data_IF_426729291796
#
_entry.id   IF_426729291796
#
_cell.length_a   1.000
_cell.length_b   1.000
_cell.length_c   1.000
_cell.angle_alpha   90.00
_cell.angle_beta   90.00
_cell.angle_gamma   90.00
#
_symmetry.space_group_name_H-M   'P 1'
#
loop_
_entity.id
_entity.type
_entity.pdbx_description
1 polymer ?
#
# COMPACT_ATOMS: atom_id res chain seq x y z
N UNK A 1 5.15 21.96 12.74
CA UNK A 1 4.07 21.64 12.00
C UNK A 1 4.20 19.95 11.87
N UNK A 2 2.84 20.02 12.52
CA UNK A 2 2.53 18.60 13.05
C UNK A 2 2.86 17.18 11.60
N UNK A 3 3.04 16.22 11.66
CA UNK A 3 3.63 15.59 10.04
C UNK A 3 2.45 14.90 9.88
N UNK A 4 2.30 15.60 8.69
CA UNK A 4 0.68 15.21 8.07
C UNK A 4 0.98 13.34 7.42
N UNK A 5 0.23 12.39 8.36
CA UNK A 5 0.46 11.01 8.22
C UNK A 5 0.06 10.76 6.96
N UNK A 6 0.75 10.17 6.16
CA UNK A 6 0.72 9.59 5.10
C UNK A 6 -0.90 8.34 4.94
N UNK A 7 -1.07 8.41 3.29
CA UNK A 7 -2.41 7.64 3.83
C UNK A 7 -2.36 6.44 4.13
N UNK A 8 -1.50 5.84 3.73
CA UNK A 8 -1.12 4.41 3.92
C UNK A 8 -0.33 4.17 5.30
N UNK A 9 0.18 4.86 5.97
CA UNK A 9 0.41 4.84 7.33
C UNK A 9 -0.38 5.08 8.41
N UNK A 10 -1.65 5.47 8.13
CA UNK A 10 -2.50 5.89 8.75
C UNK A 10 -3.80 4.65 8.48
N UNK A 11 -3.53 4.44 7.26
CA UNK A 11 -4.45 2.99 6.90
C UNK A 11 -3.55 1.89 7.40
N UNK A 12 -2.28 1.49 7.84
CA UNK A 12 -1.52 0.64 8.62
C UNK A 12 -1.92 0.90 9.77
N UNK A 13 -1.99 1.86 10.32
CA UNK A 13 -2.43 2.28 12.12
C UNK A 13 -3.63 1.14 12.18
N UNK A 14 -4.68 1.49 11.33
CA UNK A 14 -6.30 0.87 11.50
C UNK A 14 -6.01 -0.31 11.31
N UNK A 15 -5.09 -0.89 10.03
CA UNK A 15 -5.20 -2.55 9.83
C UNK A 15 -4.70 -2.79 10.79
N UNK A 16 -3.36 -2.49 11.65
CA UNK A 16 -3.12 -2.94 12.86
C UNK A 16 -3.73 -3.25 14.07
N UNK A 17 -4.81 -1.83 14.56
CA UNK A 17 -5.55 -1.77 15.71
C UNK A 17 -6.81 -2.76 14.71
N UNK A 18 -7.21 -3.17 14.05
CA UNK A 18 -8.07 -4.25 13.45
C UNK A 18 -7.53 -5.29 13.56
N UNK A 19 -6.58 -5.82 13.90
CA UNK A 19 -5.82 -7.12 14.39
C UNK A 19 -5.41 -7.38 15.62
N UNK A 20 -6.02 -6.27 16.27
CA UNK A 20 -6.10 -6.63 17.88
C UNK A 20 -4.43 -5.53 18.74
N UNK A 21 -3.54 -5.22 18.12
CA UNK A 21 -2.96 -3.93 18.31
C UNK A 21 -3.27 -2.70 18.27
N UNK A 22 -4.03 -2.47 18.86
CA UNK A 22 -4.91 -0.60 19.14
C UNK A 22 -3.99 0.04 19.71
N UNK A 23 -2.98 -0.71 20.90
CA UNK A 23 -2.47 -0.19 22.13
C UNK A 23 -0.76 0.21 21.85
N UNK A 24 -0.55 0.07 20.43
CA UNK A 24 0.74 0.74 20.29
C UNK A 24 1.52 1.74 20.93
N UNK A 25 2.51 1.49 21.40
CA UNK A 25 3.38 2.55 21.59
C UNK A 25 3.75 3.71 20.54
N UNK A 26 4.15 5.10 20.92
CA UNK A 26 4.70 5.45 19.79
C UNK A 26 5.85 4.78 19.21
N UNK A 27 6.91 4.36 20.17
CA UNK A 27 8.16 3.46 19.97
C UNK A 27 7.53 2.18 19.02
N UNK A 28 6.77 1.58 19.75
CA UNK A 28 5.96 0.48 18.42
C UNK A 28 5.97 0.70 17.34
N UNK A 29 4.89 1.87 16.96
CA UNK A 29 4.36 2.68 16.01
C UNK A 29 5.57 2.99 14.95
N UNK A 30 6.69 3.36 15.85
CA UNK A 30 8.06 3.99 14.80
C UNK A 30 8.53 2.50 14.34
N UNK A 31 8.39 1.87 15.01
CA UNK A 31 9.34 0.35 14.49
C UNK A 31 8.45 -0.39 13.34
N UNK A 32 6.90 -0.62 13.69
CA UNK A 32 6.11 -1.62 12.52
C UNK A 32 5.41 -1.31 11.83
N UNK A 33 5.18 0.34 11.98
CA UNK A 33 4.19 1.16 10.44
C UNK A 33 5.27 1.13 9.06
N UNK A 34 6.41 1.13 9.14
CA UNK A 34 7.35 1.25 8.35
C UNK A 34 7.52 -0.02 7.83
N UNK A 35 7.50 -1.00 8.75
CA UNK A 35 7.85 -2.55 7.67
C UNK A 35 6.52 -3.10 7.57
N UNK A 36 5.37 -2.69 7.78
CA UNK A 36 3.92 -2.88 7.42
C UNK A 36 3.42 -2.05 6.16
N UNK A 37 3.97 -0.68 6.01
CA UNK A 37 3.55 -0.18 5.05
C UNK A 37 4.35 -0.44 3.69
N UNK A 38 6.10 -1.08 3.82
CA UNK A 38 6.65 -1.35 3.06
C UNK A 38 6.46 -2.62 2.27
N UNK A 39 5.62 -3.91 3.05
CA UNK A 39 4.75 -5.45 2.88
C UNK A 39 3.86 -4.26 2.23
N UNK A 40 2.39 -3.82 2.44
CA UNK A 40 1.77 -3.14 1.93
C UNK A 40 1.93 -2.45 0.34
N UNK A 41 2.96 -2.03 0.06
CA UNK A 41 2.86 -1.21 -1.24
C UNK A 41 3.36 -2.65 -1.79
N UNK A 42 4.47 -3.42 -1.42
CA UNK A 42 5.00 -4.55 -2.52
C UNK A 42 3.60 -5.67 -2.71
N UNK A 43 2.47 -5.41 -1.67
CA UNK A 43 1.47 -6.53 -1.81
C UNK A 43 0.34 -5.25 -2.78
N UNK A 44 0.29 -4.28 -2.84
CA UNK A 44 -0.56 -3.44 -3.81
C UNK A 44 0.33 -3.90 -5.56
N UNK A 45 1.74 -3.51 -5.42
CA UNK A 45 2.12 -4.27 -6.92
C UNK A 45 2.16 -5.34 -7.29
N UNK A 46 2.12 -6.55 -6.23
CA UNK A 46 1.83 -7.79 -7.04
C UNK A 46 0.21 -8.02 -7.16
N UNK A 47 -0.97 -7.29 -6.71
CA UNK A 47 -2.33 -7.38 -6.88
C UNK A 47 -2.66 -6.61 -7.95
N UNK A 48 -1.50 -5.10 -8.00
CA UNK A 48 -2.24 -4.40 -9.69
C UNK A 48 -1.70 -4.78 -11.12
N UNK A 49 -0.70 -5.81 -10.78
CA UNK A 49 -0.38 -6.20 -11.99
C UNK A 49 -0.75 -7.34 -13.04
N UNK A 50 -2.21 -8.13 -12.55
CA UNK A 50 -2.65 -8.76 -13.48
C UNK A 50 -3.78 -8.14 -13.81
N UNK A 51 -3.78 -6.68 -13.48
CA UNK A 51 -4.65 -5.76 -13.50
C UNK A 51 -4.59 -5.04 -14.85
N UNK A 52 -3.34 -4.72 -15.17
CA UNK A 52 -2.67 -4.13 -16.28
C UNK A 52 -2.25 -4.50 -17.46
N UNK A 53 -2.52 -4.28 -18.51
CA UNK A 53 -2.37 -4.60 -19.91
C UNK A 53 -1.10 -4.77 -20.49
N UNK A 54 -0.80 -5.27 -21.29
CA UNK A 54 1.07 -5.72 -21.64
C UNK A 54 1.34 -3.97 -21.67
N UNK A 55 1.22 -3.21 -22.65
CA UNK A 55 1.64 -1.51 -22.31
C UNK A 55 1.69 -0.72 -21.36
N UNK A 56 1.01 -1.48 -20.31
CA UNK A 56 0.84 -0.97 -18.61
C UNK A 56 2.03 -1.48 -17.94
N UNK A 57 1.71 -2.55 -18.29
CA UNK A 57 3.03 -3.71 -17.51
C UNK A 57 4.57 -3.03 -17.65
N UNK A 58 4.64 -2.72 -19.08
CA UNK A 58 6.07 -2.03 -19.73
C UNK A 58 6.30 -0.88 -18.79
N UNK A 59 5.03 0.18 -18.74
CA UNK A 59 4.85 1.40 -18.05
C UNK A 59 5.34 1.21 -16.73
N UNK A 60 4.97 0.05 -16.01
CA UNK A 60 4.83 -0.38 -14.39
C UNK A 60 6.73 -0.64 -14.39
N UNK A 61 7.54 -1.18 -15.02
CA UNK A 61 8.36 -1.69 -15.33
C UNK A 61 9.78 -0.46 -15.23
N UNK A 62 9.04 0.38 -16.55
CA UNK A 62 9.93 2.05 -16.55
C UNK A 62 9.66 2.90 -15.10
N UNK A 63 8.54 2.85 -14.77
CA UNK A 63 7.94 3.14 -13.34
C UNK A 63 8.99 2.72 -11.69
N UNK A 64 9.01 1.19 -12.01
CA UNK A 64 10.16 0.80 -11.21
C UNK A 64 11.93 0.71 -11.59
N UNK A 65 11.89 1.38 -12.32
CA UNK A 65 13.49 1.17 -12.76
C UNK A 65 14.05 2.90 -12.62
N UNK A 66 13.18 3.60 -12.20
CA UNK A 66 13.43 4.99 -12.44
C UNK A 66 13.64 5.46 -10.89
N UNK A 67 14.72 5.93 -10.48
CA UNK A 67 15.10 6.03 -9.23
C UNK A 67 14.39 6.76 -8.00
N UNK A 68 13.54 7.71 -9.05
CA UNK A 68 13.22 8.90 -8.03
C UNK A 68 11.81 9.05 -8.18
N UNK A 69 10.82 7.79 -8.50
CA UNK A 69 9.73 8.11 -9.31
C UNK A 69 9.08 8.53 -7.86
N UNK A 70 8.01 9.31 -7.95
CA UNK A 70 7.02 10.02 -6.68
C UNK A 70 6.12 9.40 -6.58
N UNK A 71 5.11 8.90 -5.00
CA UNK A 71 4.24 8.76 -4.48
C UNK A 71 3.07 9.24 -5.78
N UNK A 72 3.26 10.28 -6.29
CA UNK A 72 1.95 10.72 -7.13
C UNK A 72 2.40 10.50 -8.45
N UNK A 73 3.51 10.08 -9.63
CA UNK A 73 3.47 9.18 -10.16
C UNK A 73 2.78 8.31 -10.37
N UNK A 74 3.44 7.60 -9.02
CA UNK A 74 3.05 6.01 -9.06
C UNK A 74 1.00 6.17 -8.88
N UNK A 75 0.78 7.31 -8.25
CA UNK A 75 -0.93 7.18 -8.05
C UNK A 75 -1.16 7.65 -9.26
N UNK A 76 -1.24 8.32 -9.91
CA UNK A 76 -1.66 8.60 -10.84
C UNK A 76 -1.50 7.90 -12.37
N UNK A 77 -0.15 7.18 -12.50
CA UNK A 77 -0.30 5.58 -13.57
C UNK A 77 -0.88 4.87 -12.67
N UNK A 78 -1.14 4.44 -11.59
CA UNK A 78 -2.40 3.31 -11.18
C UNK A 78 -4.06 3.90 -11.44
N UNK A 79 -3.69 4.75 -11.30
CA UNK A 79 -5.03 5.38 -11.87
C UNK A 79 -5.97 5.37 -13.07
N UNK A 80 -4.92 5.44 -13.82
CA UNK A 80 -5.21 5.40 -15.40
C UNK A 80 -5.46 3.89 -16.16
N UNK A 81 -4.44 3.34 -15.41
CA UNK A 81 -4.16 1.95 -15.70
C UNK A 81 -4.90 1.08 -15.45
N UNK A 82 -5.38 1.36 -14.02
CA UNK A 82 -6.15 0.18 -13.50
C UNK A 82 -8.10 0.38 -14.04
N UNK A 83 -8.31 -0.53 -14.51
CA UNK A 83 -10.03 -0.29 -14.69
C UNK A 83 -10.78 -0.39 -13.51
N UNK A 84 -11.66 0.45 -13.16
CA UNK A 84 -12.35 0.83 -11.74
C UNK A 84 -11.26 0.91 -10.62
N UNK A 85 -10.63 1.50 -10.74
CA UNK A 85 -9.62 1.93 -9.84
C UNK A 85 -9.64 1.80 -8.23
N UNK A 86 -10.62 2.48 -7.62
CA UNK A 86 -11.56 2.74 -6.51
C UNK A 86 -11.48 1.12 -6.04
N UNK A 87 -12.64 0.48 -6.80
CA UNK A 87 -12.81 -0.31 -6.60
C UNK A 87 -11.88 -1.64 -6.10
N UNK A 88 -11.06 -1.64 -7.25
CA UNK A 88 -10.10 -2.52 -6.98
C UNK A 88 -8.95 -2.42 -6.14
N UNK A 89 -8.71 -0.89 -5.53
CA UNK A 89 -7.82 -0.74 -4.28
C UNK A 89 -8.56 -0.77 -3.25
N UNK A 90 -9.96 -0.51 -3.04
CA UNK A 90 -10.55 -1.27 -1.86
C UNK A 90 -10.86 -2.78 -2.03
N UNK A 91 -10.70 -3.21 -2.59
CA UNK A 91 -10.55 -5.16 -2.67
C UNK A 91 -9.04 -4.78 -1.88
N UNK A 92 -8.12 -4.66 -2.73
CA UNK A 92 -6.84 -4.89 -2.11
C UNK A 92 -6.52 -4.39 -0.60
N UNK A 93 -6.72 -3.21 -0.06
CA UNK A 93 -6.86 -3.00 1.08
C UNK A 93 -7.51 -3.84 1.80
N UNK A 94 -8.86 -3.97 1.70
CA UNK A 94 -9.45 -5.06 2.33
C UNK A 94 -8.90 -6.43 2.50
N UNK A 95 -8.25 -6.64 1.32
CA UNK A 95 -7.67 -8.60 1.83
C UNK A 95 -6.23 -8.05 2.46
N UNK A 96 -5.49 -7.18 2.04
CA UNK A 96 -4.23 -6.72 3.14
C UNK A 96 -4.66 -6.83 4.75
N UNK A 97 -5.74 -6.23 4.82
CA UNK A 97 -6.33 -6.23 6.53
C UNK A 97 -6.43 -7.61 6.71
N UNK A 98 -7.05 -8.59 5.89
CA UNK A 98 -7.00 -9.73 6.35
C UNK A 98 -5.75 -10.47 7.04
N UNK A 99 -4.68 -10.30 5.68
CA UNK A 99 -3.44 -11.07 6.08
C UNK A 99 -2.85 -10.48 6.64
N UNK A 100 -2.75 -8.92 7.33
CA UNK A 100 -2.20 -8.82 8.36
C UNK A 100 -2.29 -9.06 9.60
N UNK A 101 -3.54 -9.65 9.97
CA UNK A 101 -3.50 -10.59 10.89
C UNK A 101 -3.29 -11.75 10.89
N UNK A 102 -3.06 -12.62 10.09
CA UNK A 102 -2.41 -13.63 9.81
C UNK A 102 -0.82 -13.72 10.00
N UNK A 103 -0.17 -12.52 9.55
CA UNK A 103 1.36 -12.40 9.76
C UNK A 103 1.89 -12.12 11.43
N UNK A 104 0.99 -11.71 11.99
CA UNK A 104 0.71 -11.12 13.49
C UNK A 104 0.52 -12.16 14.40
N UNK A 105 -0.14 -13.51 13.94
CA UNK A 105 0.28 -14.55 14.54
C UNK A 105 0.90 -15.49 14.75
#
# INVERSE_FOLDING_TARGET
>A
MEPQIDFFDQFVLDALAAAGLKNLTDEQKRSFVPQIREQLEQYIGHRVLPLLDEKNQEMFVSLLQKEDTTKEEWFNFLKVSIPHFENNMVGILADFSKEVKQILQ
#
